data_IF_535145183898
#
_entry.id   IF_535145183898
#
_cell.length_a   1.000
_cell.length_b   1.000
_cell.length_c   1.000
_cell.angle_alpha   90.00
_cell.angle_beta   90.00
_cell.angle_gamma   90.00
#
_symmetry.space_group_name_H-M   'P 1'
#
loop_
_entity.id
_entity.type
_entity.pdbx_description
1 polymer ?
#
# COMPACT_ATOMS: atom_id res chain seq x y z
N UNK A 1 21.68 -31.48 -39.97
CA UNK A 1 21.37 -30.09 -39.17
C UNK A 1 20.18 -30.02 -38.52
N UNK A 2 19.45 -31.18 -38.06
CA UNK A 2 18.71 -30.73 -37.12
C UNK A 2 18.78 -30.74 -35.89
N UNK A 3 20.09 -30.95 -35.23
CA UNK A 3 21.05 -30.81 -33.69
C UNK A 3 20.62 -29.01 -33.65
N UNK A 4 20.93 -28.64 -34.60
CA UNK A 4 21.46 -27.00 -34.20
C UNK A 4 19.86 -25.99 -34.11
N UNK A 5 18.99 -26.47 -34.51
CA UNK A 5 17.36 -26.14 -34.81
C UNK A 5 17.10 -25.92 -33.26
N UNK A 6 17.16 -27.83 -32.64
CA UNK A 6 16.23 -28.39 -31.56
C UNK A 6 17.11 -27.21 -30.46
N UNK A 7 18.47 -27.11 -30.19
CA UNK A 7 19.11 -26.32 -29.24
C UNK A 7 18.65 -24.51 -29.45
N UNK A 8 18.35 -23.89 -30.37
CA UNK A 8 17.69 -22.83 -30.61
C UNK A 8 16.39 -22.19 -29.89
N UNK A 9 15.70 -23.38 -30.71
CA UNK A 9 13.93 -23.76 -30.18
C UNK A 9 13.95 -23.57 -28.37
N UNK A 10 14.78 -24.37 -27.79
CA UNK A 10 15.10 -24.85 -25.94
C UNK A 10 15.32 -23.19 -25.60
N UNK A 11 16.57 -22.54 -26.14
CA UNK A 11 17.09 -21.63 -25.57
C UNK A 11 15.83 -20.45 -25.76
N UNK A 12 15.25 -20.50 -26.56
CA UNK A 12 13.81 -19.62 -26.84
C UNK A 12 12.51 -19.57 -25.78
N UNK A 13 12.30 -21.24 -25.36
CA UNK A 13 11.32 -21.55 -23.88
C UNK A 13 11.86 -21.23 -22.75
N UNK A 14 13.15 -20.75 -23.01
CA UNK A 14 13.71 -20.57 -21.71
C UNK A 14 13.68 -19.21 -21.13
N UNK A 15 13.40 -18.22 -22.02
CA UNK A 15 13.03 -17.09 -21.73
C UNK A 15 11.57 -16.13 -21.21
N UNK A 16 11.34 -17.15 -21.77
CA UNK A 16 9.58 -16.91 -21.17
C UNK A 16 9.07 -17.57 -19.39
N UNK A 17 9.78 -18.36 -19.19
CA UNK A 17 9.97 -18.57 -17.96
C UNK A 17 10.09 -17.68 -16.43
N UNK A 18 10.89 -17.23 -16.61
CA UNK A 18 11.49 -15.44 -15.66
C UNK A 18 10.81 -15.08 -15.40
N UNK A 19 9.37 -14.70 -16.06
CA UNK A 19 8.53 -13.42 -15.03
C UNK A 19 6.96 -13.88 -14.27
N UNK A 20 7.39 -14.80 -13.34
CA UNK A 20 6.37 -13.99 -12.60
C UNK A 20 7.04 -13.07 -11.84
N UNK A 21 6.27 -11.72 -12.21
CA UNK A 21 6.15 -10.44 -11.23
C UNK A 21 5.47 -10.97 -9.83
N UNK A 22 6.04 -11.27 -8.92
CA UNK A 22 5.46 -11.56 -8.16
C UNK A 22 5.05 -9.89 -7.39
N UNK A 23 3.21 -9.85 -7.95
CA UNK A 23 2.99 -8.40 -7.35
C UNK A 23 2.90 -8.58 -6.14
N UNK A 24 3.90 -8.45 -4.86
CA UNK A 24 3.78 -7.67 -3.60
C UNK A 24 3.05 -6.79 -3.33
N UNK A 25 2.33 -6.65 -2.85
CA UNK A 25 1.06 -5.81 -2.18
C UNK A 25 2.33 -4.14 -1.92
N UNK A 26 2.21 -3.33 -2.52
CA UNK A 26 2.95 -2.42 -2.77
C UNK A 26 3.15 -1.42 -1.44
N UNK A 27 4.47 -1.62 -0.66
CA UNK A 27 4.56 -1.26 0.28
C UNK A 27 4.53 0.51 -0.09
N UNK A 28 4.36 1.48 0.16
CA UNK A 28 4.87 2.69 -0.05
C UNK A 28 4.87 3.45 1.18
N UNK A 29 5.66 4.01 1.65
CA UNK A 29 6.21 5.07 2.95
C UNK A 29 6.89 6.16 2.84
N UNK A 30 5.92 6.87 3.97
CA UNK A 30 6.50 8.74 4.38
C UNK A 30 7.19 8.65 5.12
N UNK A 31 7.35 9.68 5.99
CA UNK A 31 8.31 9.66 7.38
C UNK A 31 7.46 9.51 8.88
N UNK A 32 6.23 9.18 9.10
CA UNK A 32 5.50 8.99 9.62
C UNK A 32 4.61 8.00 9.13
N UNK A 33 4.30 7.35 8.00
CA UNK A 33 2.80 6.96 7.34
C UNK A 33 3.66 5.58 6.41
N UNK A 34 3.20 4.78 6.80
CA UNK A 34 3.40 3.67 5.72
C UNK A 34 1.55 3.08 5.41
N UNK A 35 2.08 3.04 3.70
CA UNK A 35 1.28 2.43 3.17
C UNK A 35 0.99 1.10 2.41
N UNK A 36 0.06 -0.09 2.98
CA UNK A 36 -0.11 -1.26 1.69
C UNK A 36 -1.16 -1.39 1.63
N UNK A 37 -1.44 -1.64 -0.08
CA UNK A 37 -2.21 -2.04 -0.97
C UNK A 37 -1.20 -1.96 -2.34
N UNK A 38 -2.34 -2.44 -3.13
CA UNK A 38 -2.59 -2.94 -4.53
C UNK A 38 -2.67 -1.24 -5.66
N UNK A 39 -1.61 -0.27 -4.91
CA UNK A 39 -2.30 1.17 -5.78
C UNK A 39 -0.99 1.67 -6.19
N UNK A 40 -1.14 2.44 -7.60
CA UNK A 40 -0.12 2.89 -8.66
C UNK A 40 1.34 3.50 -7.63
N UNK A 41 1.99 3.67 -7.76
CA UNK A 41 3.00 4.68 -7.05
C UNK A 41 3.02 5.92 -7.36
N UNK A 42 2.05 6.53 -8.45
CA UNK A 42 1.78 7.71 -8.03
C UNK A 42 0.51 8.36 -7.14
N UNK A 43 -0.61 7.33 -6.76
CA UNK A 43 -1.37 7.62 -6.21
C UNK A 43 -0.81 7.37 -4.85
N UNK A 44 -0.27 6.24 -4.87
CA UNK A 44 0.37 5.75 -3.23
C UNK A 44 0.85 7.12 -2.67
N UNK A 45 2.25 7.91 -3.43
CA UNK A 45 2.82 9.31 -2.73
C UNK A 45 2.05 9.99 -3.17
N UNK A 46 1.01 10.41 -3.59
CA UNK A 46 -0.17 11.48 -3.50
C UNK A 46 -0.63 11.62 -2.42
N UNK A 47 -1.62 10.14 -1.96
CA UNK A 47 -1.80 10.14 -1.00
C UNK A 47 -1.39 10.27 0.50
N UNK A 48 -0.06 9.54 0.56
CA UNK A 48 0.90 9.70 1.71
C UNK A 48 1.53 11.29 1.79
N UNK A 49 1.44 12.01 1.13
CA UNK A 49 1.97 13.62 1.20
C UNK A 49 0.46 14.10 1.87
N UNK A 50 -0.65 13.92 1.02
CA UNK A 50 -2.09 14.86 1.62
C UNK A 50 -1.80 14.05 3.34
N UNK A 51 -1.67 13.06 3.75
CA UNK A 51 -1.95 12.71 5.46
C UNK A 51 -1.13 13.26 5.82
N UNK A 52 0.45 13.09 5.25
CA UNK A 52 1.40 14.36 6.40
C UNK A 52 0.91 15.83 6.77
N UNK A 53 0.35 15.93 5.31
CA UNK A 53 -0.16 17.47 5.52
C UNK A 53 -0.99 17.34 6.81
N UNK A 54 -2.17 16.41 6.24
CA UNK A 54 -3.50 16.31 7.58
C UNK A 54 -2.78 16.16 8.94
N UNK A 55 -1.78 15.35 9.47
CA UNK A 55 -1.15 15.29 10.10
C UNK A 55 -0.62 16.48 10.75
N UNK A 56 0.34 16.98 10.12
CA UNK A 56 0.66 18.57 10.36
C UNK A 56 -0.18 19.56 10.81
N UNK A 57 -1.58 19.80 10.49
CA UNK A 57 -2.49 20.55 10.68
C UNK A 57 -3.25 20.22 12.05
N UNK A 58 -3.61 18.82 12.14
CA UNK A 58 -3.92 18.29 13.49
C UNK A 58 -3.36 18.74 14.32
N UNK A 59 -1.88 18.57 14.70
CA UNK A 59 -0.66 18.41 15.46
C UNK A 59 -0.56 20.01 15.77
N UNK A 60 -0.60 20.81 14.48
CA UNK A 60 -0.39 22.36 15.01
C UNK A 60 -1.86 22.58 16.10
N UNK A 61 -2.95 22.27 15.01
CA UNK A 61 -4.07 22.32 16.35
C UNK A 61 -4.55 22.02 17.77
N UNK A 62 -3.48 20.68 17.99
CA UNK A 62 -2.94 20.86 19.35
C UNK A 62 -2.08 20.88 19.85
N UNK A 63 -1.55 22.01 19.23
CA UNK A 63 -0.66 22.92 19.98
C UNK A 63 0.75 21.82 20.39
N UNK A 64 0.97 20.99 19.25
CA UNK A 64 1.99 20.04 18.95
C UNK A 64 3.10 20.30 18.04
N UNK A 65 3.82 20.37 18.39
CA UNK A 65 5.36 20.59 16.98
C UNK A 65 4.54 19.50 15.98
N UNK A 66 4.55 20.74 14.90
CA UNK A 66 4.14 19.58 13.51
C UNK A 66 5.54 19.03 12.99
N UNK A 67 6.52 19.06 13.43
CA UNK A 67 8.07 18.65 12.36
C UNK A 67 8.47 17.48 13.30
N UNK A 68 8.11 17.01 14.13
CA UNK A 68 8.99 16.18 15.11
C UNK A 68 7.90 14.54 14.33
N UNK A 69 8.90 13.83 14.14
CA UNK A 69 8.49 12.40 13.81
C UNK A 69 8.10 11.78 15.06
N UNK A 70 7.21 11.13 14.43
CA UNK A 70 6.13 9.94 15.22
C UNK A 70 7.14 8.91 15.31
N UNK A 71 7.40 8.69 17.17
CA UNK A 71 7.99 7.31 17.34
C UNK A 71 7.55 6.13 17.06
N UNK A 72 6.32 5.58 16.49
CA UNK A 72 5.37 4.92 15.86
C UNK A 72 4.85 5.51 14.45
N UNK A 73 5.40 4.92 13.25
CA UNK A 73 4.70 4.90 11.75
C UNK A 73 3.12 4.61 11.85
N UNK A 74 2.05 5.45 11.48
CA UNK A 74 0.87 5.00 11.43
C UNK A 74 0.54 3.81 9.73
N UNK A 75 0.41 2.82 10.34
CA UNK A 75 0.51 1.78 9.37
C UNK A 75 -1.18 1.79 8.84
N UNK A 76 -1.16 2.22 7.36
CA UNK A 76 -2.31 2.42 6.33
C UNK A 76 -2.81 0.38 5.31
N UNK A 77 -3.39 -0.08 6.12
CA UNK A 77 -4.08 -1.16 4.73
C UNK A 77 -4.81 -0.26 3.85
N UNK A 78 -4.50 0.12 2.75
CA UNK A 78 -5.59 0.21 1.61
C UNK A 78 -6.25 -0.71 0.47
N UNK A 79 -7.54 -0.93 0.95
CA UNK A 79 -8.21 -2.08 -0.46
C UNK A 79 -8.98 -0.96 -2.01
N UNK A 80 -9.06 -1.67 -2.73
CA UNK A 80 -9.09 -1.12 -3.96
C UNK A 80 -10.67 -0.63 -3.93
N UNK A 81 -11.19 -1.31 -3.20
CA UNK A 81 -12.67 -1.08 -3.27
C UNK A 81 -13.34 -1.61 -1.92
N UNK A 82 -15.16 -0.30 -1.64
CA UNK A 82 -15.43 -1.00 -0.43
C UNK A 82 -15.68 -2.20 -0.30
N UNK A 83 -16.12 -3.21 -1.32
CA UNK A 83 -16.50 -4.33 -1.61
C UNK A 83 -15.62 -5.64 -0.49
N UNK A 84 -14.42 -5.42 -1.19
CA UNK A 84 -13.43 -5.69 -0.14
C UNK A 84 -13.19 -5.52 1.20
N UNK A 85 -13.18 -4.31 2.04
CA UNK A 85 -13.32 -3.67 2.70
C UNK A 85 -14.09 -4.49 3.35
N UNK A 86 -15.74 -4.22 3.00
CA UNK A 86 -16.51 -4.61 3.99
C UNK A 86 -16.50 -6.27 4.30
N UNK A 87 -15.90 -6.93 2.81
CA UNK A 87 -15.81 -8.75 3.03
C UNK A 87 -14.46 -8.59 4.10
N UNK A 88 -13.37 -8.14 4.38
CA UNK A 88 -12.84 -7.79 5.11
C UNK A 88 -12.94 -7.64 6.61
N UNK A 89 -14.25 -6.80 6.81
CA UNK A 89 -14.11 -6.09 8.24
C UNK A 89 -15.60 -6.82 8.44
N UNK A 90 -15.79 -7.69 7.97
CA UNK A 90 -17.60 -8.60 8.24
C UNK A 90 -18.43 -7.35 8.73
N UNK A 91 -18.68 -6.22 8.30
CA UNK A 91 -19.57 -4.98 8.59
C UNK A 91 -20.07 -4.66 7.21
N UNK A 92 -20.64 -3.98 7.39
CA UNK A 92 -21.56 -3.36 5.91
C UNK A 92 -22.06 -2.08 6.62
N UNK A 93 -21.54 -0.40 5.79
CA UNK A 93 -21.57 0.98 6.04
C UNK A 93 -20.40 1.47 6.70
N UNK A 94 -19.14 0.92 6.86
CA UNK A 94 -18.17 0.97 7.45
C UNK A 94 -17.03 1.77 6.05
N UNK A 95 -17.05 3.23 6.03
CA UNK A 95 -15.77 3.37 5.17
C UNK A 95 -14.48 3.65 5.42
N UNK A 96 -14.14 2.37 6.63
CA UNK A 96 -12.76 2.39 7.35
C UNK A 96 -12.98 1.86 9.02
N UNK A 97 -11.77 1.68 9.12
CA UNK A 97 -11.37 1.20 10.54
C UNK A 97 -9.89 1.64 11.31
N UNK A 98 -9.99 2.01 12.20
CA UNK A 98 -9.02 2.43 13.55
C UNK A 98 -9.04 1.73 14.30
N UNK A 99 -8.09 0.95 14.52
CA UNK A 99 -7.45 -0.01 15.57
C UNK A 99 -5.74 0.71 15.63
N UNK A 100 -5.20 -0.49 16.69
CA UNK A 100 -4.01 -0.67 17.33
C UNK A 100 -3.55 -2.25 17.15
N UNK A 101 -2.34 -2.66 16.60
CA UNK A 101 -2.24 -3.74 17.22
C UNK A 101 -1.77 -4.24 18.39
N UNK A 102 -1.22 -5.75 18.35
CA UNK A 102 -1.03 -6.19 19.88
C UNK A 102 0.11 -5.32 20.30
N UNK A 103 0.86 -4.80 20.13
CA UNK A 103 2.08 -3.45 20.41
C UNK A 103 1.37 -2.16 20.98
N UNK A 104 0.29 -2.16 20.43
CA UNK A 104 -0.34 -0.73 20.54
C UNK A 104 0.10 0.47 19.18
N UNK A 105 1.07 0.00 18.42
CA UNK A 105 1.01 0.97 16.98
C UNK A 105 -0.52 0.94 16.55
N UNK A 106 -0.66 2.15 16.12
CA UNK A 106 -1.98 3.03 14.98
C UNK A 106 -1.70 2.55 13.95
N UNK A 107 -3.21 1.70 13.62
CA UNK A 107 -3.55 1.07 12.48
C UNK A 107 -4.81 2.00 11.82
N UNK A 108 -4.76 1.71 10.63
CA UNK A 108 -6.17 2.23 9.38
C UNK A 108 -6.56 0.72 8.74
N UNK A 109 -7.59 0.46 8.09
CA UNK A 109 -8.16 -0.18 7.65
C UNK A 109 -9.08 0.93 6.75
N UNK A 110 -8.75 1.27 4.98
CA UNK A 110 -9.89 2.02 4.62
C UNK A 110 -9.65 1.94 2.99
N UNK A 111 -10.41 2.53 2.11
CA UNK A 111 -10.60 2.22 0.51
C UNK A 111 -9.50 3.54 0.55
N UNK A 112 -8.64 3.38 -0.49
CA UNK A 112 -8.27 4.40 -1.51
C UNK A 112 -8.62 4.29 -3.00
N UNK A 113 -9.27 5.82 -3.27
CA UNK A 113 -9.69 5.85 -4.22
C UNK A 113 -8.82 5.93 -5.58
N UNK A 114 -8.83 4.78 -6.04
CA UNK A 114 -8.28 4.99 -7.53
C UNK A 114 -9.12 5.97 -8.51
N UNK A 115 -8.43 7.04 -8.49
CA UNK A 115 -9.41 7.77 -9.97
C UNK A 115 -8.01 7.63 -11.00
N UNK A 116 -8.51 6.28 -11.53
CA UNK A 116 -8.70 5.70 -12.79
C UNK A 116 -9.43 5.87 -14.06
#
# INVERSE_FOLDING_TARGET
MLKKTSFLILSFLILFYSTSVNAAALKAESKNIILYGDVSPKIAKQTLEKMEIYRRLIMTLGGLDPYIDDEEKITIYAFDNGAQLRSFAGTRGVAGLYTSDYEGRPMMLTTIASNE
#
